data_IF_637723375039
#
_entry.id   IF_637723375039
#
_cell.length_a   1.000
_cell.length_b   1.000
_cell.length_c   1.000
_cell.angle_alpha   90.00
_cell.angle_beta   90.00
_cell.angle_gamma   90.00
#
_symmetry.space_group_name_H-M   'P 1'
#
loop_
_entity.id
_entity.type
_entity.pdbx_description
1 polymer ?
#
# COMPACT_ATOMS: atom_id res chain seq x y z
N UNK A 1 20.31 27.05 15.79
CA UNK A 1 19.03 26.61 15.21
C UNK A 1 18.78 26.54 14.22
N UNK A 2 19.51 26.50 13.03
CA UNK A 2 19.92 26.76 11.81
C UNK A 2 20.61 25.16 11.17
N UNK A 3 21.64 24.87 12.06
CA UNK A 3 22.32 23.74 11.91
C UNK A 3 21.57 22.52 12.50
N UNK A 4 20.76 22.46 13.42
CA UNK A 4 19.96 21.70 14.06
C UNK A 4 18.83 21.03 12.49
N UNK A 5 18.24 22.12 12.36
CA UNK A 5 17.47 22.30 10.84
C UNK A 5 17.57 21.57 9.96
N UNK A 6 18.65 21.84 9.29
CA UNK A 6 19.53 21.35 8.29
C UNK A 6 20.08 19.39 8.44
N UNK A 7 20.59 19.37 9.63
CA UNK A 7 20.77 17.98 10.24
C UNK A 7 19.55 17.26 10.15
N UNK A 8 18.32 18.11 10.65
CA UNK A 8 17.31 17.05 10.76
C UNK A 8 16.52 16.74 9.24
N UNK A 9 16.52 17.52 8.25
CA UNK A 9 16.31 17.49 6.47
C UNK A 9 17.17 16.41 5.85
N UNK A 10 18.35 16.64 6.39
CA UNK A 10 19.03 15.95 5.68
C UNK A 10 19.02 14.10 6.36
N UNK A 11 18.92 14.11 7.11
CA UNK A 11 17.90 12.52 8.44
C UNK A 11 17.03 12.38 7.49
N UNK A 12 15.77 12.77 7.41
CA UNK A 12 14.87 12.92 6.72
C UNK A 12 14.69 12.09 5.12
N UNK A 13 15.88 12.93 4.63
CA UNK A 13 16.24 12.58 3.18
C UNK A 13 16.83 11.06 3.05
N UNK A 14 17.85 11.13 3.70
CA UNK A 14 18.27 9.77 4.01
C UNK A 14 17.57 8.51 4.55
N UNK A 15 16.44 8.91 5.33
CA UNK A 15 15.52 7.58 5.58
C UNK A 15 14.44 7.43 4.06
N UNK A 16 14.18 8.47 3.82
CA UNK A 16 13.34 8.65 2.54
C UNK A 16 13.81 7.72 1.69
N UNK A 17 15.43 7.45 1.30
CA UNK A 17 16.02 7.07 0.13
C UNK A 17 16.35 5.34 0.63
N UNK A 18 16.53 5.44 1.66
CA UNK A 18 16.67 4.12 2.18
C UNK A 18 14.73 3.11 2.15
N UNK A 19 13.79 3.79 2.71
CA UNK A 19 12.59 3.54 2.42
C UNK A 19 12.35 3.11 1.40
N UNK A 20 12.74 3.75 0.20
CA UNK A 20 12.79 3.60 -0.85
C UNK A 20 13.13 2.38 -1.84
N UNK A 21 14.28 2.30 -1.29
CA UNK A 21 15.27 1.05 -2.17
C UNK A 21 14.85 -0.45 -1.14
N UNK A 22 14.08 0.05 -0.14
CA UNK A 22 13.77 -1.13 0.48
C UNK A 22 12.12 -1.71 0.04
N UNK A 23 11.71 -0.59 -0.36
CA UNK A 23 10.42 -0.58 -0.77
C UNK A 23 10.50 -1.12 -2.50
N UNK A 24 11.55 -0.91 -2.83
CA UNK A 24 12.05 -1.66 -4.25
C UNK A 24 12.25 -3.08 -4.51
N UNK A 25 13.27 -3.22 -3.04
CA UNK A 25 13.62 -4.59 -2.87
C UNK A 25 12.56 -5.90 -2.80
N UNK A 26 11.26 -4.89 -1.75
CA UNK A 26 10.29 -5.88 -1.19
C UNK A 26 9.25 -6.37 -2.45
N UNK A 27 8.69 -5.40 -3.02
CA UNK A 27 8.26 -4.87 -4.09
C UNK A 27 8.63 -6.34 -5.29
N UNK A 28 10.25 -6.30 -5.61
CA UNK A 28 11.00 -7.02 -6.94
C UNK A 28 11.09 -8.34 -5.80
N UNK A 29 11.18 -8.49 -4.89
CA UNK A 29 10.76 -9.60 -4.03
C UNK A 29 9.62 -10.67 -4.39
N UNK A 30 8.40 -9.42 -3.63
CA UNK A 30 6.90 -10.35 -3.53
C UNK A 30 6.69 -10.98 -5.34
N UNK A 31 7.51 -9.57 -6.47
CA UNK A 31 6.96 -10.39 -7.61
C UNK A 31 7.63 -11.24 -8.20
N UNK A 32 9.17 -11.21 -8.10
CA UNK A 32 9.69 -12.56 -8.84
C UNK A 32 9.97 -13.36 -7.91
N UNK A 33 9.75 -13.16 -6.60
CA UNK A 33 10.03 -14.54 -5.87
C UNK A 33 7.96 -15.21 -5.84
N UNK A 34 7.44 -14.80 -5.75
CA UNK A 34 5.82 -15.10 -5.03
C UNK A 34 4.90 -15.11 -6.34
N UNK A 35 4.73 -14.35 -6.84
CA UNK A 35 4.03 -13.94 -8.05
C UNK A 35 4.34 -14.44 -9.33
N UNK A 36 5.41 -14.75 -9.39
CA UNK A 36 6.04 -15.66 -10.66
C UNK A 36 5.70 -17.12 -9.99
N UNK A 37 6.69 -17.36 -9.11
CA UNK A 37 6.60 -18.33 -8.40
C UNK A 37 5.37 -19.56 -8.54
N UNK A 38 4.12 -18.73 -8.31
CA UNK A 38 2.37 -18.70 -7.56
C UNK A 38 1.67 -19.23 -9.61
N UNK A 39 1.92 -18.14 -10.17
CA UNK A 39 1.78 -18.29 -11.38
C UNK A 39 2.11 -19.72 -12.58
N UNK A 40 3.62 -19.98 -12.31
CA UNK A 40 4.50 -21.46 -12.67
C UNK A 40 3.62 -22.44 -11.71
N UNK A 41 3.12 -22.26 -10.85
CA UNK A 41 2.80 -23.45 -10.12
C UNK A 41 1.70 -23.73 -10.31
N UNK A 42 0.45 -22.77 -10.58
CA UNK A 42 -0.67 -22.80 -10.28
C UNK A 42 -1.78 -22.48 -11.85
N UNK A 43 -0.89 -22.13 -12.54
CA UNK A 43 -0.99 -21.70 -13.68
C UNK A 43 -1.79 -20.92 -14.23
N UNK A 44 -2.10 -20.24 -12.91
CA UNK A 44 -2.94 -18.56 -13.20
C UNK A 44 -2.14 -17.55 -12.63
N UNK A 45 -3.01 -16.68 -12.52
CA UNK A 45 -2.26 -15.17 -11.51
C UNK A 45 -3.19 -15.14 -10.39
N UNK A 46 -2.10 -15.13 -9.38
CA UNK A 46 -2.44 -14.71 -8.27
C UNK A 46 -3.61 -13.27 -8.07
N UNK A 47 -4.56 -13.64 -6.90
CA UNK A 47 -5.58 -12.47 -6.61
C UNK A 47 -4.78 -11.18 -6.24
N UNK A 48 -4.16 -11.24 -5.76
CA UNK A 48 -3.21 -10.02 -4.67
C UNK A 48 -2.69 -9.31 -5.87
N UNK A 49 -2.09 -10.13 -7.39
CA UNK A 49 -1.19 -9.70 -8.65
C UNK A 49 -2.01 -8.28 -9.13
N UNK A 50 -3.54 -8.56 -9.35
CA UNK A 50 -4.25 -8.20 -9.99
C UNK A 50 -4.91 -6.75 -9.79
N UNK A 51 -4.14 -5.46 -10.64
CA UNK A 51 -4.52 -4.13 -10.24
C UNK A 51 -5.96 -3.86 -10.67
N UNK A 52 -6.47 -4.48 -11.31
CA UNK A 52 -7.88 -4.65 -11.45
C UNK A 52 -8.69 -4.50 -10.56
N UNK A 53 -8.46 -5.49 -9.68
CA UNK A 53 -8.91 -6.04 -8.59
C UNK A 53 -9.89 -7.31 -8.92
N UNK A 54 -10.41 -7.96 -8.43
CA UNK A 54 -11.08 -9.14 -8.34
C UNK A 54 -12.53 -9.00 -7.84
N UNK A 55 -13.71 -9.90 -8.18
CA UNK A 55 -14.77 -9.86 -7.77
C UNK A 55 -14.97 -11.21 -6.46
N UNK A 56 -16.04 -11.45 -5.85
CA UNK A 56 -16.44 -12.24 -5.26
C UNK A 56 -16.11 -14.10 -5.51
N UNK A 57 -16.51 -13.71 -6.86
CA UNK A 57 -16.73 -15.09 -7.49
C UNK A 57 -15.33 -15.92 -7.43
N UNK A 58 -14.19 -14.91 -8.11
CA UNK A 58 -12.96 -15.06 -7.71
C UNK A 58 -12.00 -15.32 -6.20
N UNK A 59 -12.52 -14.74 -5.12
CA UNK A 59 -12.17 -15.52 -4.25
C UNK A 59 -12.55 -16.66 -3.98
N UNK A 60 -13.79 -17.07 -4.46
CA UNK A 60 -14.42 -18.61 -3.98
C UNK A 60 -13.99 -19.34 -4.92
N UNK A 61 -13.28 -19.32 -6.32
CA UNK A 61 -12.87 -20.09 -7.02
C UNK A 61 -11.44 -20.24 -6.00
N UNK A 62 -10.42 -19.38 -5.75
CA UNK A 62 -9.14 -19.18 -5.63
C UNK A 62 -9.14 -20.36 -4.06
N UNK A 63 -10.58 -19.93 -2.58
CA UNK A 63 -10.39 -20.76 -1.90
C UNK A 63 -10.78 -22.42 -2.56
N UNK A 64 -11.46 -22.29 -3.18
CA UNK A 64 -11.68 -23.83 -3.78
C UNK A 64 -10.26 -24.64 -4.48
N UNK A 65 -9.93 -23.84 -5.23
CA UNK A 65 -8.80 -24.29 -6.24
C UNK A 65 -7.69 -24.81 -5.04
N UNK A 66 -7.29 -23.44 -4.26
CA UNK A 66 -5.99 -23.97 -3.15
C UNK A 66 -6.11 -25.27 -2.59
N UNK A 67 -7.49 -25.43 -1.70
CA UNK A 67 -7.58 -26.59 -1.31
C UNK A 67 -7.25 -28.07 -1.63
N UNK A 68 -7.20 -27.51 -2.96
CA UNK A 68 -6.60 -29.25 -3.99
C UNK A 68 -5.46 -28.80 -3.83
N UNK A 69 -4.42 -27.71 -4.28
CA UNK A 69 -3.11 -27.35 -4.57
C UNK A 69 -2.48 -27.28 -3.70
N UNK A 70 -1.57 -27.22 -2.89
CA UNK A 70 -0.59 -27.49 -1.77
C UNK A 70 0.34 -26.69 -2.52
N UNK A 71 0.61 -26.82 -3.06
CA UNK A 71 1.96 -26.26 -3.54
C UNK A 71 1.76 -24.35 -4.15
N UNK A 72 0.65 -23.98 -4.88
CA UNK A 72 0.43 -22.54 -4.57
C UNK A 72 -0.36 -22.06 -3.50
N UNK A 73 -0.87 -22.87 -2.50
CA UNK A 73 -1.07 -22.51 -0.98
C UNK A 73 -0.39 -22.17 -0.60
N UNK A 74 0.75 -23.03 -0.60
CA UNK A 74 2.20 -22.69 0.27
C UNK A 74 2.59 -20.96 -0.14
N UNK A 75 3.20 -21.55 -1.93
CA UNK A 75 3.57 -19.85 -1.39
C UNK A 75 2.86 -18.66 -1.30
N UNK A 76 1.24 -18.60 -1.78
CA UNK A 76 0.86 -17.55 -1.17
C UNK A 76 0.45 -17.63 -0.20
N UNK A 77 0.76 -18.70 1.09
CA UNK A 77 0.46 -18.63 2.42
C UNK A 77 2.14 -17.63 3.04
N UNK A 78 3.50 -18.02 1.93
CA UNK A 78 4.67 -17.58 2.63
C UNK A 78 4.78 -16.19 1.79
N UNK A 79 3.71 -15.69 0.87
CA UNK A 79 3.97 -14.50 0.89
C UNK A 79 3.44 -13.52 1.86
N UNK A 80 2.14 -13.21 2.44
CA UNK A 80 1.89 -13.04 3.52
C UNK A 80 2.79 -13.31 4.62
N UNK A 81 3.31 -13.89 5.12
CA UNK A 81 3.82 -14.14 6.33
C UNK A 81 5.74 -13.81 6.32
N UNK A 82 5.83 -13.16 4.71
CA UNK A 82 7.02 -12.93 4.33
C UNK A 82 7.14 -11.83 3.96
N UNK A 83 7.36 -10.85 2.77
CA UNK A 83 7.55 -9.27 2.40
C UNK A 83 6.00 -8.70 2.48
N UNK A 84 5.06 -9.36 1.94
CA UNK A 84 3.73 -8.32 2.21
C UNK A 84 3.34 -8.51 4.59
N UNK A 85 4.06 -8.78 4.81
CA UNK A 85 3.98 -8.60 6.49
C UNK A 85 4.60 -7.13 6.47
N UNK A 86 6.16 -6.88 5.68
CA UNK A 86 6.74 -5.95 5.70
C UNK A 86 6.72 -4.57 5.14
N UNK A 87 6.14 -4.68 3.32
CA UNK A 87 5.88 -3.91 2.66
C UNK A 87 4.91 -2.61 2.93
N UNK A 88 4.00 -3.30 3.38
CA UNK A 88 2.93 -2.02 3.88
C UNK A 88 2.96 -1.00 4.72
N UNK A 89 4.26 -1.52 5.93
CA UNK A 89 4.43 -0.78 7.06
C UNK A 89 5.74 0.46 5.75
N UNK A 90 6.74 -0.04 5.73
CA UNK A 90 8.33 0.29 4.96
C UNK A 90 7.27 1.12 4.09
N UNK A 91 6.26 0.87 3.03
CA UNK A 91 5.80 1.80 2.03
C UNK A 91 4.63 2.81 2.71
N UNK A 92 4.18 2.82 3.68
CA UNK A 92 3.01 3.71 4.78
C UNK A 92 4.19 4.88 4.93
N UNK A 93 5.48 4.46 5.67
CA UNK A 93 6.45 5.00 6.31
C UNK A 93 7.07 5.73 4.73
N UNK A 94 7.33 5.31 4.12
CA UNK A 94 7.73 5.81 2.93
C UNK A 94 6.80 7.04 2.67
N UNK A 95 5.68 6.96 2.48
CA UNK A 95 4.93 7.66 1.61
C UNK A 95 4.54 9.02 2.60
N UNK A 96 4.89 8.52 4.01
CA UNK A 96 4.53 9.85 5.07
C UNK A 96 5.91 10.46 5.37
N UNK A 97 7.15 9.97 4.95
CA UNK A 97 8.38 10.80 4.88
C UNK A 97 8.51 11.66 3.66
N UNK A 98 7.82 11.30 2.94
CA UNK A 98 7.88 11.66 1.08
C UNK A 98 7.23 13.23 1.18
N UNK A 99 5.47 12.95 2.13
CA UNK A 99 4.59 14.03 2.47
C UNK A 99 5.51 14.85 3.71
N UNK A 100 6.10 14.38 4.61
CA UNK A 100 6.85 15.53 5.37
C UNK A 100 8.41 16.39 4.65
N UNK A 101 8.80 16.25 3.58
CA UNK A 101 9.45 16.73 2.70
C UNK A 101 8.94 17.86 1.74
N UNK A 102 8.18 16.86 1.15
CA UNK A 102 7.46 18.17 0.28
C UNK A 102 6.81 19.36 1.08
N UNK A 103 6.04 18.69 2.29
CA UNK A 103 5.51 19.60 3.10
C UNK A 103 4.05 19.81 2.64
N UNK A 104 3.13 19.59 3.27
CA UNK A 104 1.81 19.98 2.83
C UNK A 104 1.52 21.44 2.80
N UNK A 105 1.92 22.42 1.86
CA UNK A 105 1.79 23.71 1.86
C UNK A 105 1.23 24.45 0.25
N UNK A 106 0.90 25.06 0.26
CA UNK A 106 -0.40 26.18 -0.65
C UNK A 106 -1.55 26.10 -0.83
N UNK A 107 -2.42 26.21 -1.53
CA UNK A 107 -4.03 26.42 -0.95
C UNK A 107 -4.82 25.63 -2.08
N UNK A 108 -5.70 25.24 -1.10
CA UNK A 108 -6.82 24.00 -1.80
C UNK A 108 -7.52 24.99 -2.42
N UNK A 109 -7.79 25.33 -3.54
CA UNK A 109 -9.28 25.81 -4.49
C UNK A 109 -9.01 27.18 -4.04
N UNK A 110 -7.78 28.24 -4.20
CA UNK A 110 -7.42 29.43 -3.54
C UNK A 110 -7.58 29.62 -2.45
N UNK A 111 -7.89 28.83 -1.05
CA UNK A 111 -7.55 28.51 0.17
C UNK A 111 -6.59 28.21 0.66
N UNK A 112 -6.10 28.58 1.68
CA UNK A 112 -5.01 28.08 2.82
C UNK A 112 -5.65 26.91 3.53
N UNK A 113 -4.49 25.45 2.83
CA UNK A 113 -4.96 24.89 3.55
C UNK A 113 -5.33 24.44 5.33
N UNK A 114 -6.66 24.32 5.55
CA UNK A 114 -6.98 24.29 6.90
C UNK A 114 -6.17 22.99 7.83
N UNK A 115 -5.74 23.05 8.94
CA UNK A 115 -5.53 22.30 10.17
C UNK A 115 -5.48 21.04 9.48
N UNK A 116 -7.02 20.70 9.91
CA UNK A 116 -7.51 19.31 9.58
C UNK A 116 -7.47 18.82 8.33
N UNK A 117 -7.36 19.36 7.41
CA UNK A 117 -6.93 19.06 6.07
C UNK A 117 -5.80 18.30 6.41
N UNK A 118 -4.83 18.82 6.68
CA UNK A 118 -3.42 18.30 6.84
C UNK A 118 -3.14 17.31 7.45
N UNK A 119 -4.06 17.19 8.66
CA UNK A 119 -4.09 16.19 9.69
C UNK A 119 -5.04 14.81 8.46
N UNK A 120 -5.98 14.92 7.57
CA UNK A 120 -6.25 14.01 6.89
C UNK A 120 -5.38 13.25 6.07
N UNK A 121 -4.91 14.34 5.20
CA UNK A 121 -3.49 13.81 4.05
C UNK A 121 -2.92 13.04 5.10
N UNK A 122 -2.16 13.33 5.97
CA UNK A 122 -1.54 12.62 6.88
C UNK A 122 -1.78 11.45 7.27
N UNK A 123 -3.27 10.66 7.62
CA UNK A 123 -3.81 9.72 8.45
C UNK A 123 -4.18 8.84 6.81
N UNK A 124 -4.07 9.50 5.76
CA UNK A 124 -4.68 8.66 4.80
C UNK A 124 -3.27 7.06 4.21
N UNK A 125 -2.21 7.41 4.63
CA UNK A 125 -0.82 6.99 4.54
C UNK A 125 -1.43 6.04 5.28
N UNK A 126 -1.40 5.86 6.67
CA UNK A 126 -1.92 5.38 8.26
C UNK A 126 -2.85 3.66 7.42
N UNK A 127 -4.20 4.85 6.88
CA UNK A 127 -5.18 3.97 6.89
C UNK A 127 -4.59 2.73 5.47
N UNK A 128 -3.76 3.69 4.40
CA UNK A 128 -3.45 2.70 3.74
C UNK A 128 -3.00 1.42 4.00
N UNK A 129 -2.08 1.54 5.06
CA UNK A 129 -1.46 0.24 5.49
C UNK A 129 -2.36 -0.47 6.33
N UNK A 130 -3.18 0.05 6.96
CA UNK A 130 -4.26 -1.17 7.84
C UNK A 130 -5.25 -1.19 6.90
N UNK A 131 -5.52 -1.41 6.17
CA UNK A 131 -6.30 -2.01 5.15
C UNK A 131 -5.47 -2.65 4.28
N UNK A 132 -4.26 -2.70 3.62
CA UNK A 132 -3.54 -3.85 3.18
C UNK A 132 -3.42 -4.95 4.27
N UNK A 133 -2.95 -4.04 5.63
CA UNK A 133 -3.00 -5.44 6.50
C UNK A 133 -4.25 -5.91 6.94
N UNK A 134 -5.58 -5.30 6.53
CA UNK A 134 -6.53 -6.10 6.79
C UNK A 134 -6.93 -6.93 5.33
N UNK A 135 -6.37 -6.95 4.52
CA UNK A 135 -6.63 -7.42 3.11
C UNK A 135 -5.76 -9.04 3.66
N UNK A 136 -4.27 -8.77 3.96
CA UNK A 136 -3.56 -9.88 4.67
C UNK A 136 -4.03 -10.96 5.46
N UNK A 137 -4.34 -10.09 6.43
CA UNK A 137 -5.24 -10.64 7.53
C UNK A 137 -6.49 -11.49 6.55
N UNK A 138 -7.35 -10.68 6.08
CA UNK A 138 -8.41 -11.99 5.62
C UNK A 138 -7.87 -13.11 4.57
N UNK A 139 -6.52 -12.90 3.95
CA UNK A 139 -5.99 -13.97 3.14
C UNK A 139 -5.38 -15.13 4.06
N UNK A 140 -4.89 -14.97 5.18
CA UNK A 140 -4.10 -15.65 5.94
C UNK A 140 -5.78 -16.43 6.69
N UNK A 141 -6.61 -15.75 6.89
CA UNK A 141 -8.06 -16.33 7.59
C UNK A 141 -8.91 -17.43 6.11
N UNK A 142 -8.41 -17.32 5.08
CA UNK A 142 -9.43 -17.45 4.31
C UNK A 142 -8.68 -18.85 3.47
N UNK A 143 -7.31 -18.58 3.18
CA UNK A 143 -6.51 -19.59 2.34
C UNK A 143 -5.92 -20.48 2.81
N UNK A 144 -5.58 -21.86 2.49
CA UNK A 144 -4.50 -23.35 3.14
C UNK A 144 -3.49 -22.47 3.85
N UNK A 145 -3.48 -22.46 5.00
CA UNK A 145 -3.50 -23.89 5.98
C UNK A 145 -4.73 -23.63 6.58
N UNK A 146 -5.57 -22.23 6.77
CA UNK A 146 -6.78 -21.80 7.07
C UNK A 146 -7.75 -22.93 6.87
N UNK A 147 -8.34 -23.20 7.94
CA UNK A 147 -9.56 -23.99 7.26
C UNK A 147 -11.30 -23.36 7.94
N UNK A 148 -11.49 -22.28 7.29
CA UNK A 148 -12.28 -21.75 7.63
C UNK A 148 -13.85 -21.69 7.26
N UNK A 149 -14.80 -21.78 8.02
CA UNK A 149 -16.16 -22.01 7.65
C UNK A 149 -16.99 -21.25 7.05
N UNK A 150 -18.28 -22.44 6.48
CA UNK A 150 -18.86 -21.73 5.41
C UNK A 150 -19.12 -20.31 5.20
N UNK A 151 -19.82 -19.85 6.57
CA UNK A 151 -19.74 -18.36 6.85
C UNK A 151 -18.66 -17.66 6.87
N UNK A 152 -17.27 -17.59 7.28
CA UNK A 152 -16.47 -16.62 6.86
C UNK A 152 -15.54 -16.50 5.58
N UNK A 153 -15.91 -17.52 4.77
CA UNK A 153 -15.78 -17.72 3.18
C UNK A 153 -16.87 -16.84 2.53
N UNK A 154 -18.75 -16.47 3.13
CA UNK A 154 -18.98 -16.08 2.48
C UNK A 154 -18.68 -14.70 2.73
N UNK A 155 -18.29 -14.10 3.95
CA UNK A 155 -18.13 -13.10 4.52
C UNK A 155 -16.54 -12.32 4.08
N UNK A 156 -15.77 -13.71 3.70
CA UNK A 156 -14.85 -12.08 3.36
C UNK A 156 -14.88 -12.48 2.10
N UNK A 157 -14.89 -13.44 1.27
CA UNK A 157 -14.99 -13.54 -0.42
C UNK A 157 -16.07 -11.94 -0.53
N UNK A 158 -17.11 -11.81 -0.03
CA UNK A 158 -17.41 -10.04 -0.77
C UNK A 158 -16.90 -8.90 0.38
N UNK A 159 -16.18 -9.39 1.31
CA UNK A 159 -15.43 -8.21 1.75
C UNK A 159 -13.96 -7.25 0.95
N UNK A 160 -13.45 -9.14 0.91
CA UNK A 160 -11.96 -8.67 0.37
C UNK A 160 -12.20 -7.75 -0.59
N UNK A 161 -12.75 -7.82 -2.06
CA UNK A 161 -12.89 -7.13 -3.15
C UNK A 161 -12.85 -5.56 -2.81
N UNK A 162 -13.58 -5.59 -2.28
CA UNK A 162 -14.42 -3.88 -1.10
C UNK A 162 -13.01 -3.68 -0.66
N UNK A 163 -12.38 -4.33 0.12
CA UNK A 163 -10.91 -3.69 0.83
C UNK A 163 -9.58 -3.12 0.15
N UNK A 164 -9.76 -4.51 -1.40
CA UNK A 164 -8.61 -4.12 -2.19
C UNK A 164 -8.62 -2.76 -3.01
N UNK A 165 -10.44 -2.84 -3.34
CA UNK A 165 -10.81 -1.34 -4.24
C UNK A 165 -10.48 -0.38 -3.13
N UNK A 166 -10.41 -0.34 -1.56
CA UNK A 166 -10.36 1.04 -1.04
C UNK A 166 -8.88 0.98 -0.99
N UNK A 167 -7.61 -0.12 -0.66
CA UNK A 167 -6.54 -0.07 -0.72
C UNK A 167 -6.25 1.05 -1.94
N UNK A 168 -6.21 0.55 -3.23
CA UNK A 168 -6.10 1.16 -4.28
C UNK A 168 -6.48 2.66 -4.05
N UNK A 169 -7.82 3.02 -3.85
CA UNK A 169 -8.13 4.04 -4.19
C UNK A 169 -7.34 5.03 -3.15
N UNK A 170 -7.02 4.77 -2.22
CA UNK A 170 -6.09 5.25 -0.86
C UNK A 170 -4.54 5.67 -0.85
N UNK A 171 -4.23 4.61 -1.91
CA UNK A 171 -3.03 4.66 -2.50
C UNK A 171 -2.70 5.68 -3.77
N UNK A 172 -3.74 5.50 -4.45
CA UNK A 172 -3.73 6.47 -6.19
C UNK A 172 -4.33 7.84 -5.22
N UNK A 173 -5.14 8.21 -4.37
CA UNK A 173 -5.34 9.68 -4.00
C UNK A 173 -4.26 10.03 -3.37
N UNK A 174 -3.43 8.93 -2.33
CA UNK A 174 -1.94 9.63 -1.92
C UNK A 174 -0.91 9.91 -3.20
N UNK A 175 -0.63 9.66 -4.27
CA UNK A 175 0.05 9.72 -5.30
C UNK A 175 0.19 11.25 -5.56
N UNK A 176 -1.67 11.15 -6.20
CA UNK A 176 -1.98 12.38 -6.98
C UNK A 176 -1.61 13.50 -5.87
N UNK A 177 -2.16 13.35 -4.17
CA UNK A 177 -1.52 14.35 -3.57
C UNK A 177 0.01 14.60 -3.19
N UNK A 178 0.78 14.13 -3.44
CA UNK A 178 1.87 13.80 -3.46
C UNK A 178 2.59 14.77 -4.65
N UNK A 179 1.85 14.21 -5.59
CA UNK A 179 2.73 14.80 -7.53
C UNK A 179 2.05 16.16 -7.11
N UNK A 180 0.88 16.35 -6.90
CA UNK A 180 0.32 18.01 -6.64
C UNK A 180 1.14 19.08 -5.43
N UNK A 181 1.89 18.18 -4.54
CA UNK A 181 2.26 19.50 -3.36
C UNK A 181 3.75 19.27 -4.20
N UNK A 182 4.74 18.18 -5.36
CA UNK A 182 5.64 18.58 -5.01
C UNK A 182 5.47 19.68 -6.63
N UNK A 183 4.82 19.14 -7.64
CA UNK A 183 4.82 20.47 -8.49
C UNK A 183 4.57 21.71 -8.04
N UNK A 184 3.48 21.76 -6.85
CA UNK A 184 3.23 23.56 -6.58
C UNK A 184 4.77 24.01 -5.59
N UNK A 185 5.33 22.91 -4.63
CA UNK A 185 6.59 23.40 -4.71
C UNK A 185 7.68 23.72 -5.87
N UNK A 186 7.58 22.78 -6.55
CA UNK A 186 8.51 23.10 -7.90
C UNK A 186 7.98 24.55 -8.41
N UNK A 187 6.80 24.57 -8.58
CA UNK A 187 6.00 26.30 -8.95
C UNK A 187 6.75 27.34 -8.69
N UNK A 188 6.39 27.21 -7.00
CA UNK A 188 7.00 28.33 -6.46
C UNK A 188 8.14 28.06 -5.91
N UNK A 189 9.46 28.83 -6.51
CA UNK A 189 10.79 28.80 -5.84
C UNK A 189 10.97 29.87 -5.45
N UNK A 190 10.29 30.88 -5.29
CA UNK A 190 10.85 32.43 -4.84
C UNK A 190 9.78 32.78 -2.99
N UNK A 191 8.91 31.49 -2.70
CA UNK A 191 7.56 32.15 -1.86
C UNK A 191 7.26 33.75 -1.32
N UNK A 192 7.17 34.03 -2.96
CA UNK A 192 6.65 35.08 -3.41
C UNK A 192 4.93 34.66 -3.66
N UNK A 193 4.56 34.61 -2.10
CA UNK A 193 2.74 34.65 -2.30
C UNK A 193 2.02 35.14 -4.06
N UNK A 194 1.21 34.42 -4.19
CA UNK A 194 0.30 35.00 -5.53
C UNK A 194 -0.13 35.26 -4.91
N UNK A 195 -0.68 36.76 -5.15
CA UNK A 195 -1.09 38.47 -4.44
C UNK A 195 -2.63 37.66 -4.94
#
# INVERSE_FOLDING_TARGET
>A
MADQAQGSVRSLQGLTAILAALCLALFAWIYAGFVTAFRNAAGQQMLDARIGGYEQGDVIAMVRYLKDHPDPAVILHSMYLGPELVFPLVLAGLLFCLMRLIGPGGFFFGRPLPPGATTVIFCLRVFYGVVDYAENIAGLMLYPPAMPSDSTVTLLSSVLPIIVRLKFLTLVVTVILLARFAIFRYLSPDGSRPS
#
